data_IF_427622848008
#
_entry.id   IF_427622848008
#
_cell.length_a   1.000
_cell.length_b   1.000
_cell.length_c   1.000
_cell.angle_alpha   90.00
_cell.angle_beta   90.00
_cell.angle_gamma   90.00
#
_symmetry.space_group_name_H-M   'P 1'
#
loop_
_entity.id
_entity.type
_entity.pdbx_description
1 polymer ?
#
# COMPACT_ATOMS: atom_id res chain seq x y z
N UNK A 1 36.51 23.32 -25.29
CA UNK A 1 35.92 22.04 -25.52
C UNK A 1 35.70 22.02 -23.78
N UNK A 2 36.02 22.21 -22.98
CA UNK A 2 36.14 21.91 -21.25
C UNK A 2 34.79 22.68 -20.47
N UNK A 3 34.58 23.79 -21.10
CA UNK A 3 33.22 24.34 -21.16
C UNK A 3 31.53 23.80 -20.90
N UNK A 4 32.12 23.17 -21.92
CA UNK A 4 31.04 22.54 -23.01
C UNK A 4 30.56 20.95 -22.27
N UNK A 5 31.49 20.78 -21.95
CA UNK A 5 31.64 18.90 -21.00
C UNK A 5 30.74 19.50 -19.83
N UNK A 6 31.75 20.73 -19.18
CA UNK A 6 31.11 20.99 -17.66
C UNK A 6 29.58 20.86 -17.97
N UNK A 7 29.24 22.03 -18.61
CA UNK A 7 28.01 22.25 -19.23
C UNK A 7 26.36 21.53 -19.35
N UNK A 8 26.97 19.74 -19.83
CA UNK A 8 26.54 18.92 -20.37
C UNK A 8 26.12 17.77 -19.44
N UNK A 9 27.35 17.76 -18.15
CA UNK A 9 27.06 16.88 -17.01
C UNK A 9 26.23 17.58 -16.20
N UNK A 10 25.95 18.98 -15.81
CA UNK A 10 24.81 19.63 -15.20
C UNK A 10 23.97 19.84 -15.41
N UNK A 11 23.93 19.86 -16.79
CA UNK A 11 22.23 19.41 -17.60
C UNK A 11 21.74 18.05 -16.85
N UNK A 12 23.23 16.85 -17.51
CA UNK A 12 22.48 15.28 -17.00
C UNK A 12 22.01 15.20 -15.79
N UNK A 13 22.73 15.96 -14.49
CA UNK A 13 22.65 16.04 -13.49
C UNK A 13 21.46 17.02 -12.92
N UNK A 14 20.89 17.75 -13.22
CA UNK A 14 19.47 18.19 -13.34
C UNK A 14 19.09 17.76 -14.00
N UNK A 15 18.68 16.73 -15.01
CA UNK A 15 17.90 16.17 -15.67
C UNK A 15 17.66 14.43 -14.81
N UNK A 16 18.75 14.21 -14.43
CA UNK A 16 18.56 13.16 -13.20
C UNK A 16 18.24 13.58 -12.20
N UNK A 17 18.16 14.51 -11.75
CA UNK A 17 17.45 15.44 -10.54
C UNK A 17 16.07 15.60 -10.96
N UNK A 18 15.57 15.79 -12.12
CA UNK A 18 14.08 16.37 -12.55
C UNK A 18 13.43 14.86 -12.46
N UNK A 19 13.72 13.60 -12.90
CA UNK A 19 13.36 12.51 -12.90
C UNK A 19 13.05 12.16 -11.67
N UNK A 20 14.46 12.25 -10.56
CA UNK A 20 14.00 11.79 -8.77
C UNK A 20 12.70 12.41 -8.21
N UNK A 21 12.63 13.61 -8.69
CA UNK A 21 11.50 14.48 -8.12
C UNK A 21 10.03 14.04 -8.45
N UNK A 22 9.69 13.81 -10.09
CA UNK A 22 8.42 13.48 -10.04
C UNK A 22 8.06 11.95 -9.62
N UNK A 23 9.09 11.62 -8.92
CA UNK A 23 8.56 9.90 -8.49
C UNK A 23 8.50 9.73 -6.67
N UNK A 24 8.93 10.95 -6.14
CA UNK A 24 8.86 10.89 -4.43
C UNK A 24 7.67 10.88 -4.67
N UNK A 25 7.65 9.93 -2.94
CA UNK A 25 6.50 10.07 -2.54
C UNK A 25 6.21 11.82 -1.75
N UNK A 26 5.61 12.38 -1.65
CA UNK A 26 5.08 13.22 -0.37
C UNK A 26 4.97 13.14 0.84
N UNK A 27 6.58 12.45 1.37
CA UNK A 27 6.74 12.16 2.67
C UNK A 27 6.69 12.98 3.49
N UNK A 28 6.51 13.81 3.93
CA UNK A 28 6.03 15.19 4.38
C UNK A 28 4.97 15.25 4.66
N UNK A 29 3.90 14.40 4.26
CA UNK A 29 3.03 13.98 4.61
C UNK A 29 2.15 13.27 5.60
N UNK A 30 3.02 12.19 6.17
CA UNK A 30 2.49 11.17 7.07
C UNK A 30 2.67 12.63 8.67
N UNK A 31 1.20 12.63 9.34
CA UNK A 31 1.35 13.56 10.30
C UNK A 31 -0.09 13.07 10.89
N UNK A 32 0.11 12.82 12.39
CA UNK A 32 -0.91 12.66 12.96
C UNK A 32 -1.42 14.18 13.40
N UNK A 33 -3.36 13.96 13.16
CA UNK A 33 -4.04 15.35 13.84
C UNK A 33 -4.78 15.64 15.63
N UNK A 34 -4.99 16.70 15.98
CA UNK A 34 -5.52 16.85 16.96
C UNK A 34 -7.05 15.58 17.08
N UNK A 35 -7.66 15.39 16.11
CA UNK A 35 -8.88 14.37 15.86
C UNK A 35 -8.13 13.18 16.11
N UNK A 36 -7.92 12.83 15.66
CA UNK A 36 -6.22 11.36 15.81
C UNK A 36 -6.50 11.30 16.92
N UNK A 37 -5.70 12.50 18.11
CA UNK A 37 -5.32 12.22 19.22
C UNK A 37 -6.72 11.64 20.29
N UNK A 38 -7.43 12.91 20.22
CA UNK A 38 -8.86 12.73 20.90
C UNK A 38 -9.77 10.63 20.33
N UNK A 39 -9.46 10.01 19.49
CA UNK A 39 -9.91 9.33 18.65
C UNK A 39 -9.21 8.25 19.95
N UNK A 40 -7.75 8.03 19.66
CA UNK A 40 -6.77 7.73 20.53
C UNK A 40 -7.26 7.39 21.71
N UNK A 41 -7.17 8.19 22.44
CA UNK A 41 -7.50 8.85 23.84
C UNK A 41 -8.99 8.07 24.17
N UNK A 42 -9.81 7.76 23.65
CA UNK A 42 -11.31 7.37 23.57
C UNK A 42 -11.01 5.86 23.45
N UNK A 43 -11.13 5.10 22.51
CA UNK A 43 -10.26 4.08 22.16
C UNK A 43 -9.40 3.49 23.27
N UNK A 44 -8.62 3.97 23.63
CA UNK A 44 -7.68 3.66 24.60
C UNK A 44 -8.97 3.54 25.90
N UNK A 45 -9.57 4.44 26.31
CA UNK A 45 -10.14 4.73 27.66
C UNK A 45 -11.43 3.47 27.61
N UNK A 46 -12.05 3.39 26.54
CA UNK A 46 -12.83 1.78 26.04
C UNK A 46 -11.92 0.68 26.43
N UNK A 47 -11.09 0.20 25.98
CA UNK A 47 -10.09 -0.73 26.22
C UNK A 47 -9.85 -0.81 27.72
N UNK A 48 -9.44 0.47 28.01
CA UNK A 48 -9.02 0.32 30.11
C UNK A 48 -10.25 -0.35 30.96
N UNK A 49 -11.27 0.62 29.96
CA UNK A 49 -12.41 0.48 31.46
C UNK A 49 -13.26 -0.90 30.80
N UNK A 50 -13.95 -0.72 29.64
CA UNK A 50 -15.25 -1.95 29.19
C UNK A 50 -14.83 -2.91 28.92
N UNK A 51 -13.56 -3.15 28.27
CA UNK A 51 -12.77 -4.79 28.29
C UNK A 51 -12.37 -5.53 29.03
N UNK A 52 -12.64 -6.78 28.75
CA UNK A 52 -13.01 -7.75 29.85
C UNK A 52 -11.42 -8.23 30.68
N UNK A 53 -10.79 -7.78 30.00
CA UNK A 53 -9.06 -7.87 30.23
C UNK A 53 -9.02 -6.74 31.29
N UNK A 54 -9.14 -5.72 31.05
CA UNK A 54 -9.13 -3.97 31.81
C UNK A 54 -7.35 -4.14 32.06
N UNK A 55 -6.49 -4.18 30.82
CA UNK A 55 -5.14 -3.59 31.25
C UNK A 55 -5.37 -2.60 30.80
N UNK A 56 -4.26 -1.85 31.37
CA UNK A 56 -3.58 -0.43 31.41
C UNK A 56 -2.86 -0.03 30.33
N UNK A 57 -3.19 0.71 29.07
CA UNK A 57 -2.17 1.17 28.33
C UNK A 57 -0.64 1.32 28.39
N UNK A 58 -0.31 1.44 29.94
CA UNK A 58 0.44 1.79 30.19
C UNK A 58 1.68 0.25 30.14
N UNK A 59 0.53 0.03 30.71
CA UNK A 59 1.62 -1.88 30.92
C UNK A 59 1.68 -2.70 29.61
N UNK A 60 1.15 -2.15 28.45
CA UNK A 60 1.20 -2.96 26.89
C UNK A 60 1.64 -2.27 26.17
N UNK A 61 1.63 -0.94 25.92
CA UNK A 61 2.28 -0.06 24.84
C UNK A 61 3.49 -0.37 24.40
N UNK A 62 4.60 -0.63 25.57
CA UNK A 62 5.56 -1.56 24.68
C UNK A 62 5.58 -2.57 23.77
N UNK A 63 4.42 -3.62 24.25
CA UNK A 63 4.41 -4.71 23.52
C UNK A 63 3.57 -4.28 22.16
N UNK A 64 2.64 -3.53 22.25
CA UNK A 64 1.97 -3.21 21.19
C UNK A 64 2.80 -2.56 19.98
N UNK A 65 3.77 -1.40 21.02
CA UNK A 65 4.74 -0.84 20.09
C UNK A 65 5.72 -1.71 19.08
N UNK A 66 5.94 -2.90 19.55
CA UNK A 66 6.77 -4.38 19.11
C UNK A 66 5.81 -4.89 18.04
N UNK A 67 4.81 -5.19 18.13
CA UNK A 67 3.98 -5.46 17.12
C UNK A 67 3.67 -4.87 16.68
N UNK A 68 3.72 -3.48 16.33
CA UNK A 68 3.45 -2.14 15.31
C UNK A 68 5.07 -2.49 14.18
N UNK A 69 6.10 -2.35 15.18
CA UNK A 69 7.44 -2.74 14.28
C UNK A 69 7.26 -3.77 13.31
N UNK A 70 6.70 -5.11 13.75
CA UNK A 70 6.35 -6.41 13.35
C UNK A 70 5.89 -5.79 11.40
N UNK A 71 4.58 -5.46 12.36
CA UNK A 71 3.42 -4.98 11.37
C UNK A 71 4.34 -4.96 9.60
N UNK A 72 4.89 -3.37 10.67
CA UNK A 72 5.27 -2.84 9.48
C UNK A 72 6.77 -3.33 8.48
N UNK A 73 7.80 -4.44 9.69
CA UNK A 73 8.60 -5.07 8.73
C UNK A 73 8.61 -6.32 9.22
N UNK A 74 7.98 -7.61 8.90
CA UNK A 74 7.93 -8.89 9.42
C UNK A 74 9.22 -9.96 8.76
N UNK A 75 9.51 -9.57 7.83
CA UNK A 75 10.65 -9.98 7.28
C UNK A 75 12.17 -9.38 7.89
N UNK A 76 12.12 -8.13 8.57
CA UNK A 76 13.44 -7.45 8.59
C UNK A 76 14.27 -6.89 7.68
N UNK A 77 13.50 -6.32 6.60
CA UNK A 77 14.48 -6.39 5.49
C UNK A 77 14.23 -4.67 5.06
N UNK A 78 13.81 -3.74 6.18
CA UNK A 78 13.23 -2.22 6.08
C UNK A 78 14.29 -1.94 7.27
N UNK A 79 13.53 -1.56 8.52
CA UNK A 79 14.43 -1.21 9.22
C UNK A 79 15.98 -1.82 9.62
N UNK A 80 16.59 -0.33 10.18
CA UNK A 80 18.12 -1.11 10.29
C UNK A 80 18.15 -1.46 12.19
N UNK A 81 19.21 -2.36 12.79
CA UNK A 81 19.20 -2.80 13.98
C UNK A 81 19.34 -1.36 14.99
N UNK A 82 19.98 -0.35 14.97
CA UNK A 82 20.19 0.48 15.62
C UNK A 82 18.87 1.87 15.99
N UNK A 83 18.03 1.55 14.48
CA UNK A 83 17.05 2.13 14.05
C UNK A 83 15.78 1.80 15.59
N UNK A 84 15.59 0.50 15.36
CA UNK A 84 14.60 -0.22 16.35
C UNK A 84 15.17 -0.35 17.31
N UNK A 85 16.41 -0.07 18.19
CA UNK A 85 16.81 0.26 19.23
C UNK A 85 16.24 2.06 19.71
N UNK A 86 16.58 2.77 19.09
CA UNK A 86 16.42 4.15 19.03
C UNK A 86 14.79 4.19 18.97
N UNK A 87 14.19 3.40 18.45
CA UNK A 87 12.38 3.45 18.21
C UNK A 87 11.76 2.98 19.87
N UNK A 88 12.46 2.21 20.17
CA UNK A 88 12.26 1.24 21.27
C UNK A 88 12.24 2.12 22.43
N UNK A 89 13.48 2.70 22.84
CA UNK A 89 13.87 3.86 23.88
C UNK A 89 13.63 5.12 23.67
N UNK A 90 13.03 5.42 22.37
CA UNK A 90 12.02 7.01 22.75
C UNK A 90 10.42 6.38 23.59
N UNK A 91 9.83 5.59 23.14
CA UNK A 91 8.72 5.24 23.48
C UNK A 91 8.71 4.20 24.84
N UNK A 92 9.66 3.91 24.81
CA UNK A 92 9.19 3.48 26.70
C UNK A 92 9.40 4.51 27.96
N UNK A 93 10.61 6.17 27.45
CA UNK A 93 10.17 6.70 28.33
C UNK A 93 8.56 8.00 28.10
N UNK A 94 7.71 7.37 27.29
CA UNK A 94 6.47 8.02 26.79
C UNK A 94 5.55 7.89 27.07
N UNK A 95 4.56 8.68 28.32
CA UNK A 95 3.34 7.84 28.55
C UNK A 95 1.97 8.15 28.22
N UNK A 96 2.24 9.53 27.33
CA UNK A 96 0.86 9.64 26.63
C UNK A 96 0.45 9.17 25.53
N UNK A 97 -0.67 8.76 24.83
CA UNK A 97 -0.62 8.83 24.08
C UNK A 97 -0.34 9.35 22.71
N UNK A 98 -0.72 10.70 22.91
CA UNK A 98 0.11 12.16 22.08
C UNK A 98 1.35 11.65 21.33
N UNK A 99 2.52 11.71 22.31
CA UNK A 99 3.77 11.56 22.23
C UNK A 99 4.08 9.98 21.42
N UNK A 100 3.07 8.84 21.75
CA UNK A 100 3.31 7.32 21.18
C UNK A 100 2.93 7.60 19.92
N UNK A 101 1.66 8.67 19.34
CA UNK A 101 1.15 8.84 18.00
C UNK A 101 2.47 9.01 17.46
N UNK A 102 3.19 10.38 17.89
CA UNK A 102 4.31 11.24 17.60
C UNK A 102 5.45 10.42 17.13
N UNK A 103 5.87 8.86 17.73
CA UNK A 103 6.77 7.88 17.35
C UNK A 103 6.28 7.32 16.32
N UNK A 104 4.94 7.22 16.46
CA UNK A 104 4.37 6.18 15.52
C UNK A 104 4.69 6.46 13.84
N UNK A 105 4.12 7.42 13.82
CA UNK A 105 4.22 8.53 12.86
C UNK A 105 5.38 8.85 12.35
N UNK A 106 6.90 8.98 13.28
CA UNK A 106 8.28 8.97 12.77
C UNK A 106 8.33 7.33 12.62
N UNK A 107 8.40 6.34 13.10
CA UNK A 107 8.76 5.00 12.41
C UNK A 107 8.08 5.11 11.20
N UNK A 108 6.41 5.39 10.78
CA UNK A 108 6.30 5.11 9.50
C UNK A 108 7.16 6.10 8.48
N UNK A 109 6.94 7.30 8.56
CA UNK A 109 8.11 8.27 8.18
C UNK A 109 9.39 7.28 7.53
N UNK A 110 9.81 6.86 8.66
CA UNK A 110 11.30 6.14 8.23
C UNK A 110 11.31 5.03 7.47
N UNK A 111 9.88 4.25 7.86
CA UNK A 111 9.35 3.14 6.79
C UNK A 111 9.21 3.41 5.34
N UNK A 112 8.19 4.63 5.22
CA UNK A 112 7.94 5.14 3.65
C UNK A 112 9.04 5.53 3.03
N UNK A 113 9.99 6.32 3.72
CA UNK A 113 11.52 6.78 2.61
C UNK A 113 12.18 5.56 2.41
N UNK A 114 12.23 4.51 3.62
CA UNK A 114 13.17 3.43 3.12
C UNK A 114 12.46 2.39 1.93
N UNK A 115 11.10 1.85 2.11
CA UNK A 115 10.21 1.00 1.14
C UNK A 115 10.32 2.05 0.03
N UNK A 116 10.64 3.69 -0.22
CA UNK A 116 10.51 3.86 -1.71
C UNK A 116 11.92 3.93 -2.04
N UNK A 117 12.99 3.75 -0.88
CA UNK A 117 14.41 3.83 -1.54
C UNK A 117 14.85 2.13 -2.33
N UNK A 118 13.60 1.20 -1.81
CA UNK A 118 14.16 0.24 -2.19
C UNK A 118 13.44 0.12 -3.40
N UNK A 119 12.30 0.69 -3.86
CA UNK A 119 11.62 0.44 -5.14
C UNK A 119 12.95 1.43 -6.18
N UNK A 120 13.28 2.28 -5.99
CA UNK A 120 14.09 2.56 -6.82
C UNK A 120 15.24 1.52 -6.98
N UNK A 121 15.97 1.31 -5.78
CA UNK A 121 17.05 0.52 -6.01
C UNK A 121 16.32 -0.77 -6.57
N UNK A 122 15.45 -1.56 -6.60
CA UNK A 122 14.99 -2.88 -7.52
C UNK A 122 14.60 -2.58 -8.99
N UNK A 123 14.31 -0.93 -9.27
CA UNK A 123 13.74 -0.35 -10.70
C UNK A 123 14.96 -0.34 -11.09
N UNK A 124 16.05 0.54 -10.54
CA UNK A 124 17.28 0.68 -11.34
C UNK A 124 17.85 -0.64 -11.93
N UNK A 125 17.89 -2.14 -10.67
CA UNK A 125 18.63 -3.27 -10.96
C UNK A 125 17.85 -3.64 -11.93
N UNK A 126 16.53 -3.65 -12.21
CA UNK A 126 16.13 -4.41 -13.38
C UNK A 126 15.96 -4.10 -14.37
N UNK A 127 16.36 -2.72 -14.53
CA UNK A 127 16.79 -1.91 -15.75
C UNK A 127 18.13 -1.97 -16.39
N UNK A 128 19.23 -2.42 -15.97
CA UNK A 128 20.32 -3.23 -16.13
C UNK A 128 20.62 -4.31 -15.89
N UNK A 129 19.36 -5.16 -15.72
CA UNK A 129 20.16 -7.01 -15.31
C UNK A 129 20.54 -7.50 -16.50
N UNK A 130 21.31 -7.95 -16.61
CA UNK A 130 22.22 -8.89 -17.20
C UNK A 130 22.48 -10.54 -17.17
N UNK A 131 22.90 -11.38 -17.81
CA UNK A 131 23.42 -12.47 -18.27
C UNK A 131 24.74 -12.66 -16.82
N UNK A 132 25.18 -11.41 -16.11
CA UNK A 132 26.03 -12.23 -15.31
C UNK A 132 25.40 -11.96 -14.17
N UNK A 133 24.66 -11.29 -13.96
CA UNK A 133 24.17 -11.11 -12.59
C UNK A 133 23.00 -12.92 -11.92
N UNK A 134 22.77 -13.67 -13.02
CA UNK A 134 22.18 -14.43 -12.75
C UNK A 134 22.77 -15.65 -12.31
N UNK A 135 24.12 -15.40 -13.01
CA UNK A 135 25.38 -16.87 -12.49
C UNK A 135 26.05 -16.81 -11.29
N UNK A 136 25.07 -15.86 -10.25
CA UNK A 136 25.65 -15.79 -8.58
C UNK A 136 25.07 -17.09 -7.90
N UNK A 137 26.38 -17.49 -7.46
CA UNK A 137 26.07 -19.23 -6.48
C UNK A 137 25.47 -18.85 -5.03
N UNK A 138 24.94 -17.26 -5.25
CA UNK A 138 24.34 -17.28 -3.78
C UNK A 138 23.28 -17.51 -3.17
N UNK A 139 22.97 -17.81 -1.55
CA UNK A 139 22.02 -18.67 -1.43
C UNK A 139 21.25 -17.29 -0.65
N UNK A 140 19.94 -16.92 -0.52
CA UNK A 140 19.10 -16.07 -0.60
C UNK A 140 18.17 -16.86 0.87
N UNK A 141 17.89 -16.11 1.77
CA UNK A 141 16.94 -16.34 2.81
C UNK A 141 15.50 -15.48 2.64
N UNK A 142 14.72 -16.03 2.18
CA UNK A 142 13.02 -15.44 2.22
C UNK A 142 12.48 -15.21 2.87
N UNK A 143 12.26 -15.80 4.14
CA UNK A 143 11.83 -15.71 4.91
C UNK A 143 12.60 -15.62 6.16
N UNK A 144 12.77 -13.83 6.82
CA UNK A 144 13.53 -13.21 7.68
C UNK A 144 12.86 -13.18 8.72
N UNK A 145 12.00 -13.61 9.17
CA UNK A 145 10.95 -13.40 10.25
C UNK A 145 11.79 -13.65 11.51
N UNK A 146 12.76 -14.73 11.40
CA UNK A 146 13.36 -15.17 12.45
C UNK A 146 14.61 -14.81 12.79
N UNK A 147 15.47 -13.83 11.44
CA UNK A 147 17.00 -13.53 11.52
C UNK A 147 16.83 -12.43 12.10
N UNK A 148 18.07 -11.74 12.47
CA UNK A 148 18.67 -10.30 13.38
C UNK A 148 18.22 -9.35 12.40
N UNK A 149 18.07 -7.98 12.31
CA UNK A 149 17.87 -7.04 11.93
C UNK A 149 19.39 -6.53 11.22
N UNK A 150 19.18 -6.32 10.12
CA UNK A 150 20.67 -5.51 9.58
C UNK A 150 21.11 -4.40 9.97
N UNK A 151 22.70 -4.52 10.48
CA UNK A 151 23.21 -2.94 11.51
C UNK A 151 23.77 -1.74 9.64
N UNK A 152 23.52 -1.79 8.59
CA UNK A 152 24.32 -1.59 7.67
C UNK A 152 23.40 -1.38 6.56
N UNK A 153 22.74 0.07 6.14
CA UNK A 153 22.07 0.46 5.40
C UNK A 153 22.39 -0.25 3.53
N UNK A 154 23.97 -0.31 3.23
CA UNK A 154 24.62 -1.27 2.13
C UNK A 154 24.19 -2.67 2.04
N UNK A 155 24.03 -3.52 3.85
CA UNK A 155 23.78 -4.77 3.53
C UNK A 155 22.04 -4.87 3.18
N UNK A 156 20.95 -3.79 3.47
CA UNK A 156 19.69 -3.68 2.93
C UNK A 156 19.60 -3.68 1.64
N UNK A 157 20.66 -2.95 0.86
CA UNK A 157 20.73 -2.52 -0.13
C UNK A 157 20.88 -3.90 -1.06
N UNK A 158 22.28 -4.50 -0.29
CA UNK A 158 21.88 -5.84 -1.04
C UNK A 158 21.38 -6.97 -1.36
N UNK A 159 20.17 -7.14 0.58
CA UNK A 159 19.38 -7.82 0.06
C UNK A 159 18.02 -7.78 -0.58
N UNK A 160 17.87 -6.19 -1.02
CA UNK A 160 16.83 -5.67 -2.01
C UNK A 160 17.11 -5.85 -3.00
N UNK A 161 18.28 -6.57 -4.01
CA UNK A 161 18.97 -6.56 -5.45
C UNK A 161 18.78 -8.36 -5.19
N UNK A 162 19.18 -8.85 -3.91
CA UNK A 162 18.99 -10.38 -4.03
C UNK A 162 17.76 -10.81 -4.09
N UNK A 163 17.11 -10.13 -3.47
CA UNK A 163 15.30 -10.88 -2.94
C UNK A 163 14.96 -10.57 -4.61
N UNK A 164 15.14 -9.43 -5.56
CA UNK A 164 14.56 -8.94 -6.68
C UNK A 164 15.46 -10.27 -7.67
N UNK A 165 16.07 -10.32 -7.53
CA UNK A 165 17.01 -11.48 -8.43
C UNK A 165 16.17 -13.05 -8.49
N UNK A 166 16.13 -12.90 -7.55
CA UNK A 166 15.76 -14.10 -6.96
C UNK A 166 14.35 -14.43 -7.56
N UNK A 167 13.28 -13.39 -7.54
CA UNK A 167 11.95 -13.25 -8.32
C UNK A 167 12.11 -13.58 -9.72
N UNK A 168 13.37 -13.13 -10.56
CA UNK A 168 13.26 -13.14 -11.79
C UNK A 168 13.93 -14.33 -11.92
N UNK A 169 14.55 -14.90 -11.86
CA UNK A 169 15.28 -16.12 -11.84
C UNK A 169 14.00 -17.93 -11.35
N UNK A 170 13.03 -17.13 -10.85
CA UNK A 170 11.85 -17.91 -10.18
C UNK A 170 10.91 -17.94 -11.63
N UNK A 171 11.08 -16.33 -12.32
CA UNK A 171 10.23 -16.57 -13.44
C UNK A 171 10.95 -17.19 -14.67
N UNK A 172 12.40 -17.17 -15.00
CA UNK A 172 12.93 -17.89 -15.63
C UNK A 172 12.94 -19.65 -15.60
N UNK A 173 13.05 -20.05 -14.14
CA UNK A 173 12.70 -21.21 -13.96
C UNK A 173 11.27 -21.89 -14.40
N UNK A 174 10.53 -21.04 -14.80
CA UNK A 174 8.79 -21.00 -15.18
C UNK A 174 9.49 -21.44 -16.70
N UNK A 175 9.95 -21.06 -17.21
CA UNK A 175 10.08 -21.40 -18.82
C UNK A 175 10.45 -19.43 -19.56
N UNK A 176 10.39 -18.41 -18.72
CA UNK A 176 10.43 -17.72 -19.44
C UNK A 176 11.57 -17.07 -19.84
N UNK A 177 12.21 -16.36 -20.65
CA UNK A 177 13.56 -15.33 -21.19
C UNK A 177 13.89 -14.19 -19.68
N UNK A 178 15.32 -14.02 -19.60
CA UNK A 178 15.70 -12.93 -18.88
C UNK A 178 14.91 -12.00 -18.63
N UNK A 179 14.81 -11.14 -20.36
CA UNK A 179 13.99 -9.98 -20.41
C UNK A 179 12.54 -9.98 -20.30
N UNK A 180 11.79 -10.82 -20.46
CA UNK A 180 10.18 -11.25 -20.01
C UNK A 180 10.68 -11.24 -18.55
N UNK A 181 11.34 -12.06 -17.99
CA UNK A 181 11.25 -12.22 -16.57
C UNK A 181 11.34 -11.27 -15.72
N UNK A 182 12.43 -9.89 -15.95
CA UNK A 182 12.70 -8.71 -15.59
C UNK A 182 11.57 -7.43 -16.17
N UNK A 183 10.61 -7.77 -17.29
CA UNK A 183 10.31 -7.06 -17.48
C UNK A 183 8.49 -7.36 -16.70
N UNK A 184 8.00 -8.60 -16.45
CA UNK A 184 7.02 -8.94 -15.44
C UNK A 184 7.06 -8.62 -14.00
N UNK A 185 8.23 -8.36 -13.71
CA UNK A 185 8.98 -8.00 -11.82
C UNK A 185 9.03 -6.72 -12.13
N UNK A 186 9.36 -5.70 -13.12
CA UNK A 186 9.56 -4.65 -12.91
C UNK A 186 7.75 -4.14 -12.88
N UNK A 187 7.37 -4.88 -13.99
CA UNK A 187 5.51 -4.22 -13.37
C UNK A 187 4.89 -4.55 -12.46
N UNK A 188 5.37 -5.12 -11.88
CA UNK A 188 4.48 -5.82 -10.28
C UNK A 188 5.34 -5.25 -9.06
N UNK A 189 6.72 -4.60 -9.39
CA UNK A 189 7.19 -3.41 -8.75
C UNK A 189 6.95 -2.06 -8.67
N UNK A 190 6.22 -1.86 -9.71
CA UNK A 190 5.51 -0.39 -10.00
C UNK A 190 4.44 -0.62 -9.71
N UNK A 191 3.82 -1.80 -9.62
CA UNK A 191 2.32 -1.86 -9.03
C UNK A 191 1.89 -1.89 -7.83
N UNK A 192 3.08 -2.53 -7.08
CA UNK A 192 3.49 -2.83 -5.50
C UNK A 192 3.27 -0.98 -5.19
N UNK A 193 4.78 -0.23 -5.88
CA UNK A 193 4.92 1.43 -5.14
C UNK A 193 3.60 2.39 -5.90
N UNK A 194 2.84 2.21 -6.71
CA UNK A 194 1.99 2.99 -7.21
C UNK A 194 0.59 2.14 -6.21
N UNK A 195 0.69 1.17 -5.21
CA UNK A 195 -0.37 1.20 -4.08
C UNK A 195 0.05 1.53 -3.53
N UNK A 196 1.14 1.61 -2.97
CA UNK A 196 2.46 2.25 -1.58
C UNK A 196 1.80 3.58 -1.76
N UNK A 197 1.74 4.48 -2.75
CA UNK A 197 1.85 6.16 -3.05
C UNK A 197 0.38 6.37 -2.84
N UNK A 198 -0.30 5.20 -2.27
CA UNK A 198 -2.03 5.38 -1.80
C UNK A 198 -2.37 5.64 -0.51
N UNK A 199 -1.37 5.12 0.04
CA UNK A 199 -1.34 5.28 2.08
C UNK A 199 -1.56 6.66 2.64
N UNK A 200 -2.60 6.75 3.35
CA UNK A 200 -3.02 8.08 3.74
C UNK A 200 -2.73 8.38 5.24
N UNK A 201 -2.42 9.25 6.01
CA UNK A 201 -2.45 9.56 7.29
C UNK A 201 -3.33 8.02 8.32
N UNK A 202 -4.77 8.38 7.97
CA UNK A 202 -5.80 7.45 8.51
C UNK A 202 -4.97 5.91 8.16
N UNK A 203 -4.86 5.31 7.21
CA UNK A 203 -4.04 3.88 7.30
C UNK A 203 -3.00 3.80 8.70
N UNK A 204 -1.79 4.86 8.10
CA UNK A 204 -1.25 4.99 9.32
C UNK A 204 -1.34 5.03 11.05
N UNK A 205 -2.25 5.24 11.31
CA UNK A 205 -2.88 5.81 12.49
C UNK A 205 -3.51 4.25 12.53
N UNK A 206 -4.73 3.73 11.92
CA UNK A 206 -5.48 2.95 11.75
C UNK A 206 -4.51 1.59 12.25
N UNK A 207 -2.73 0.91 11.71
CA UNK A 207 -2.06 0.68 11.52
C UNK A 207 -2.07 0.14 13.50
N UNK A 208 -1.21 1.63 13.80
CA UNK A 208 -0.89 1.66 15.16
C UNK A 208 -1.87 1.45 16.16
N UNK A 209 -3.58 1.93 16.11
CA UNK A 209 -4.10 1.60 16.70
C UNK A 209 -4.69 0.32 16.74
N UNK A 210 -4.14 -0.45 15.88
CA UNK A 210 -4.94 -2.09 15.87
C UNK A 210 -3.88 -2.63 16.61
N UNK A 211 -2.32 -1.93 16.22
CA UNK A 211 -1.46 -2.64 17.24
C UNK A 211 -1.45 -2.85 18.47
N UNK A 212 -2.04 -1.77 19.29
CA UNK A 212 -2.33 -1.59 20.80
C UNK A 212 -3.89 -2.62 20.78
N UNK A 213 -4.87 -2.27 20.34
CA UNK A 213 -6.02 -3.36 20.68
C UNK A 213 -5.87 -4.96 20.35
N UNK A 214 -5.12 -5.21 19.14
CA UNK A 214 -4.93 -6.83 19.31
C UNK A 214 -4.21 -7.26 20.82
N UNK A 215 -3.72 -6.29 21.42
CA UNK A 215 -2.70 -6.97 22.98
C UNK A 215 -4.25 -7.12 23.95
N UNK A 216 -4.87 -6.75 23.89
CA UNK A 216 -6.48 -7.24 24.08
C UNK A 216 -6.98 -8.42 24.13
N UNK A 217 -6.69 -9.10 22.45
CA UNK A 217 -7.11 -10.02 21.98
C UNK A 217 -7.26 -10.07 20.62
N UNK A 218 -6.99 -11.53 20.77
CA UNK A 218 -7.51 -11.79 18.65
C UNK A 218 -8.61 -10.83 17.66
N UNK A 219 -9.67 -11.01 18.64
CA UNK A 219 -10.82 -10.84 18.26
C UNK A 219 -11.07 -8.96 18.53
N UNK A 220 -10.11 -8.05 19.09
CA UNK A 220 -9.93 -6.91 19.67
C UNK A 220 -9.37 -6.19 18.27
N UNK A 221 -10.49 -5.39 17.56
CA UNK A 221 -9.87 -4.43 17.21
C UNK A 221 -10.26 -3.30 16.75
N UNK A 222 -9.94 -1.49 16.50
CA UNK A 222 -10.35 -0.86 15.85
C UNK A 222 -10.82 -0.91 14.57
N UNK A 223 -11.92 0.04 14.40
CA UNK A 223 -12.23 -0.12 12.37
C UNK A 223 -12.51 1.06 12.83
N UNK A 224 -12.13 2.04 11.50
CA UNK A 224 -12.64 3.52 11.05
C UNK A 224 -14.05 3.19 10.54
N UNK A 225 -14.37 4.45 10.97
CA UNK A 225 -16.05 4.90 10.86
C UNK A 225 -16.55 4.24 9.25
N UNK A 226 -15.64 4.48 8.31
CA UNK A 226 -15.49 3.97 7.10
C UNK A 226 -15.71 1.88 7.08
N UNK A 227 -14.37 1.45 7.44
CA UNK A 227 -14.70 0.10 7.46
C UNK A 227 -15.58 -0.56 8.60
N UNK A 228 -16.28 0.00 9.36
CA UNK A 228 -17.61 -0.08 10.76
C UNK A 228 -18.70 -0.20 9.63
N UNK A 229 -19.01 0.92 8.67
CA UNK A 229 -20.15 0.67 7.60
C UNK A 229 -19.55 -0.37 6.52
N UNK A 230 -18.40 -0.90 6.17
CA UNK A 230 -18.72 -1.66 5.18
C UNK A 230 -18.41 -3.02 5.73
N UNK A 231 -18.08 -3.15 7.12
CA UNK A 231 -18.62 -4.51 8.08
C UNK A 231 -19.90 -4.60 8.17
N UNK A 232 -21.10 -3.51 8.52
CA UNK A 232 -22.44 -3.67 8.98
C UNK A 232 -23.03 -4.08 7.27
N UNK A 233 -22.43 -3.38 6.46
CA UNK A 233 -23.05 -3.76 4.98
C UNK A 233 -23.05 -5.18 5.04
N UNK A 234 -21.92 -5.97 4.78
CA UNK A 234 -21.09 -6.97 4.99
C UNK A 234 -22.22 -8.11 5.93
N UNK A 235 -22.33 -7.26 6.93
CA UNK A 235 -23.25 -8.76 7.53
C UNK A 235 -24.76 -8.07 7.36
N UNK A 236 -25.27 -7.35 6.93
CA UNK A 236 -26.66 -6.95 6.93
C UNK A 236 -27.44 -8.14 5.64
N UNK A 237 -26.34 -8.82 4.78
CA UNK A 237 -26.39 -9.07 3.69
C UNK A 237 -27.27 -8.20 2.82
N UNK A 238 -27.55 -7.32 2.50
CA UNK A 238 -28.23 -6.17 1.78
C UNK A 238 -26.99 -5.28 1.56
N UNK A 239 -26.45 -5.99 -0.11
CA UNK A 239 -25.75 -5.70 -0.60
C UNK A 239 -26.31 -4.34 -2.16
N UNK A 240 -25.80 -3.01 -0.89
CA UNK A 240 -26.31 -1.75 -2.16
C UNK A 240 -25.54 -1.87 -3.07
N UNK A 241 -25.37 -2.23 -4.48
CA UNK A 241 -24.54 -1.62 -5.54
C UNK A 241 -24.96 -2.71 -6.52
N UNK A 242 -23.65 -2.06 -7.81
CA UNK A 242 -23.93 -2.78 -9.10
C UNK A 242 -23.97 -4.62 -9.16
N UNK A 243 -23.91 -5.06 -8.33
CA UNK A 243 -23.65 -6.51 -8.10
C UNK A 243 -22.34 -7.18 -8.55
N UNK A 244 -21.03 -6.40 -8.74
CA UNK A 244 -19.82 -6.70 -9.56
C UNK A 244 -19.17 -7.03 -8.26
N UNK A 245 -18.11 -7.91 -8.14
CA UNK A 245 -17.04 -7.97 -7.49
C UNK A 245 -15.91 -7.26 -7.97
N UNK A 246 -14.95 -6.53 -7.85
CA UNK A 246 -14.00 -5.20 -8.50
C UNK A 246 -12.81 -5.58 -7.87
N UNK A 247 -11.41 -5.64 -8.51
CA UNK A 247 -10.14 -5.66 -8.28
C UNK A 247 -9.47 -5.02 -8.60
N UNK A 248 -8.40 -4.27 -8.19
CA UNK A 248 -7.06 -3.32 -8.92
C UNK A 248 -6.61 -3.91 -9.77
N UNK A 249 -6.34 -3.58 -10.98
CA UNK A 249 -5.23 -3.78 -12.13
C UNK A 249 -4.64 -2.88 -12.85
N UNK A 250 -3.30 -2.83 -11.76
CA UNK A 250 -2.24 -1.54 -12.42
C UNK A 250 -2.96 -0.28 -12.08
N UNK A 251 -3.24 0.73 -12.83
CA UNK A 251 -4.29 1.47 -12.25
C UNK A 251 -5.34 2.24 -12.58
N UNK A 252 -6.15 0.55 -12.91
CA UNK A 252 -7.64 0.66 -12.97
C UNK A 252 -8.30 -0.10 -11.89
N UNK A 253 -9.41 0.14 -11.69
CA UNK A 253 -10.06 -0.81 -10.84
C UNK A 253 -11.37 -1.46 -11.96
N UNK A 254 -11.19 -3.19 -12.01
CA UNK A 254 -11.51 -4.09 -12.79
C UNK A 254 -12.70 -4.99 -12.21
N UNK A 255 -13.74 -5.21 -13.14
CA UNK A 255 -14.70 -6.08 -12.95
C UNK A 255 -14.24 -7.56 -12.92
N UNK A 256 -13.76 -8.42 -11.77
CA UNK A 256 -13.27 -9.62 -11.46
C UNK A 256 -14.39 -10.88 -11.55
N UNK A 257 -15.06 -10.30 -11.47
CA UNK A 257 -16.59 -11.15 -11.91
C UNK A 257 -18.30 -10.32 -11.60
N UNK A 258 -19.30 -10.80 -11.88
CA UNK A 258 -20.62 -10.36 -11.37
C UNK A 258 -21.58 -11.60 -10.70
N UNK A 259 -22.13 -10.84 -9.67
CA UNK A 259 -22.52 -11.32 -9.13
C UNK A 259 -24.30 -12.05 -9.66
N UNK A 260 -24.56 -13.21 -9.43
CA UNK A 260 -25.78 -13.82 -9.97
C UNK A 260 -26.59 -13.40 -10.01
N UNK A 261 -27.85 -12.90 -10.89
CA UNK A 261 -28.61 -12.48 -10.27
C UNK A 261 -28.44 -11.13 -9.78
N UNK A 262 -27.55 -10.11 -9.85
CA UNK A 262 -27.14 -8.87 -9.78
C UNK A 262 -27.52 -7.82 -10.88
N UNK A 263 -27.95 -6.47 -10.54
CA UNK A 263 -27.92 -5.61 -11.81
C UNK A 263 -27.06 -5.48 -12.52
N UNK A 264 -25.35 -5.63 -12.30
CA UNK A 264 -24.54 -5.89 -13.86
C UNK A 264 -25.26 -6.95 -14.58
N UNK A 265 -25.09 -8.19 -14.51
CA UNK A 265 -25.46 -9.05 -14.83
C UNK A 265 -26.47 -9.44 -15.90
N UNK A 266 -27.69 -8.81 -15.40
CA UNK A 266 -29.07 -8.20 -15.65
C UNK A 266 -29.45 -6.85 -16.84
N UNK A 267 -28.03 -6.46 -16.65
CA UNK A 267 -28.09 -5.53 -17.34
C UNK A 267 -27.42 -6.14 -19.13
N UNK A 268 -26.61 -6.89 -19.04
CA UNK A 268 -25.37 -7.55 -20.03
C UNK A 268 -24.86 -6.23 -20.08
N UNK A 269 -24.35 -5.60 -20.11
CA UNK A 269 -23.65 -4.31 -20.22
C UNK A 269 -22.33 -4.47 -19.97
N UNK A 270 -22.08 -5.02 -18.78
CA UNK A 270 -20.78 -5.45 -17.73
C UNK A 270 -20.31 -6.43 -18.25
N UNK A 271 -19.08 -6.71 -18.38
CA UNK A 271 -18.09 -8.32 -18.31
C UNK A 271 -16.88 -8.07 -17.60
N UNK A 272 -16.72 -9.31 -17.07
CA UNK A 272 -15.49 -9.89 -16.27
C UNK A 272 -14.22 -8.89 -17.18
N UNK A 273 -13.21 -8.08 -16.60
CA UNK A 273 -12.28 -7.79 -17.28
C UNK A 273 -12.47 -6.25 -17.48
N UNK A 274 -13.60 -5.85 -17.78
CA UNK A 274 -14.10 -4.70 -17.79
C UNK A 274 -12.88 -3.50 -16.78
N UNK A 275 -12.64 -2.86 -17.31
CA UNK A 275 -11.71 -1.61 -16.26
C UNK A 275 -12.69 -0.07 -16.44
N UNK A 276 -13.16 0.08 -15.31
CA UNK A 276 -13.95 1.07 -14.86
C UNK A 276 -12.43 2.33 -14.71
N UNK A 277 -12.83 3.52 -15.64
CA UNK A 277 -12.16 4.70 -15.76
C UNK A 277 -13.04 5.48 -15.57
N UNK A 278 -13.91 6.08 -15.76
CA UNK A 278 -15.35 6.84 -15.03
C UNK A 278 -16.37 6.41 -14.19
N UNK A 279 -16.97 7.23 -13.04
CA UNK A 279 -17.89 6.84 -12.47
C UNK A 279 -18.72 8.14 -12.74
N UNK A 280 -20.13 8.56 -12.15
CA UNK A 280 -21.17 9.30 -12.41
C UNK A 280 -22.26 8.85 -11.76
N UNK A 281 -23.35 9.62 -10.96
CA UNK A 281 -24.56 9.81 -10.37
C UNK A 281 -25.64 9.83 -11.80
N UNK A 282 -26.45 9.48 -11.61
CA UNK A 282 -27.63 9.50 -12.45
C UNK A 282 -27.82 11.28 -12.95
N UNK A 283 -27.80 12.16 -11.96
CA UNK A 283 -28.07 13.03 -11.98
C UNK A 283 -27.16 14.42 -12.14
N UNK A 284 -25.85 13.95 -12.25
CA UNK A 284 -24.80 14.42 -12.53
C UNK A 284 -24.71 14.48 -14.16
N UNK A 285 -24.06 15.75 -14.32
CA UNK A 285 -23.31 16.07 -15.53
C UNK A 285 -22.17 15.77 -16.51
N UNK A 286 -21.12 15.08 -14.83
CA UNK A 286 -20.04 15.03 -15.41
C UNK A 286 -19.76 13.93 -15.04
N UNK A 287 -18.93 12.85 -15.53
CA UNK A 287 -18.18 11.39 -15.03
C UNK A 287 -16.89 11.86 -14.56
N UNK A 288 -16.58 11.87 -13.20
CA UNK A 288 -15.47 11.74 -12.63
C UNK A 288 -14.38 10.17 -12.97
N UNK A 289 -13.36 10.89 -13.48
CA UNK A 289 -12.13 9.95 -13.68
C UNK A 289 -11.60 9.32 -12.60
N UNK A 290 -11.78 8.22 -12.59
CA UNK A 290 -10.88 7.36 -11.47
C UNK A 290 -10.15 6.61 -11.55
N UNK A 291 -9.17 6.95 -12.83
CA UNK A 291 -7.70 6.44 -12.99
C UNK A 291 -6.92 6.38 -11.53
N UNK A 292 -6.18 5.22 -11.18
CA UNK A 292 -5.11 5.46 -10.39
C UNK A 292 -6.01 5.97 -9.07
N UNK A 293 -7.35 5.66 -8.73
CA UNK A 293 -7.52 5.97 -7.24
C UNK A 293 -7.58 4.44 -6.28
N UNK A 294 -7.90 4.72 -5.54
CA UNK A 294 -8.12 3.59 -4.81
C UNK A 294 -8.95 2.72 -4.90
N UNK A 295 -9.45 1.29 -4.75
CA UNK A 295 -10.56 0.57 -4.86
C UNK A 295 -11.81 0.70 -3.87
N UNK A 296 -11.01 1.46 -3.08
CA UNK A 296 -12.07 1.31 -1.77
C UNK A 296 -12.70 3.02 -1.99
N UNK A 297 -12.35 3.89 -2.73
CA UNK A 297 -12.93 4.92 -3.16
C UNK A 297 -13.94 5.09 -4.59
N UNK A 298 -13.41 4.54 -5.50
CA UNK A 298 -14.32 4.19 -6.50
C UNK A 298 -15.49 2.93 -6.12
N UNK A 299 -15.21 2.29 -5.26
CA UNK A 299 -16.34 1.54 -5.04
C UNK A 299 -17.47 2.03 -4.15
N UNK A 300 -17.07 3.28 -3.31
CA UNK A 300 -17.85 4.26 -2.60
C UNK A 300 -19.09 5.29 -3.75
N UNK A 301 -17.95 5.95 -4.90
CA UNK A 301 -19.02 6.53 -5.80
C UNK A 301 -19.70 5.65 -6.66
N UNK A 302 -19.26 3.67 -6.85
CA UNK A 302 -20.47 3.03 -7.70
C UNK A 302 -21.66 3.05 -6.29
N UNK A 303 -21.47 2.89 -5.23
CA UNK A 303 -22.77 2.63 -4.37
C UNK A 303 -23.37 3.44 -4.66
N UNK A 304 -24.86 3.04 -4.24
CA UNK A 304 -26.14 4.29 -3.99
C UNK A 304 -27.12 3.54 -3.34
N UNK A 305 -28.44 4.15 -3.33
CA UNK A 305 -29.38 3.82 -2.65
C UNK A 305 -30.12 2.86 -3.88
N UNK A 306 -30.95 1.76 -2.80
CA UNK A 306 -31.36 1.03 -3.81
C UNK A 306 -32.50 1.79 -4.51
N UNK A 307 -32.45 1.45 -6.27
CA UNK A 307 -32.93 2.00 -7.65
C UNK A 307 -31.92 3.03 -8.06
N UNK A 308 -31.07 3.32 -7.55
CA UNK A 308 -30.14 4.68 -7.92
C UNK A 308 -29.78 3.97 -9.27
N UNK A 309 -29.27 5.20 -9.99
CA UNK A 309 -28.67 4.44 -11.13
C UNK A 309 -27.40 5.18 -11.42
N UNK A 310 -26.07 4.39 -11.34
CA UNK A 310 -24.96 4.54 -11.46
C UNK A 310 -24.38 4.74 -13.17
N UNK A 311 -23.78 5.67 -13.63
CA UNK A 311 -23.32 5.82 -14.83
C UNK A 311 -21.72 5.27 -15.27
N UNK A 312 -21.02 4.39 -15.95
CA UNK A 312 -19.54 3.84 -15.95
C UNK A 312 -19.05 4.34 -17.55
N UNK A 313 -17.64 4.75 -17.00
CA UNK A 313 -17.33 5.18 -18.61
C UNK A 313 -16.51 3.63 -17.70
N UNK A 314 -15.94 2.91 -19.03
CA UNK A 314 -15.46 1.31 -18.96
C UNK A 314 -14.23 1.46 -20.42
N UNK A 315 -13.14 0.91 -19.91
CA UNK A 315 -12.48 0.21 -21.16
C UNK A 315 -12.86 -0.97 -21.49
N UNK A 316 -13.97 -1.95 -22.22
CA UNK A 316 -14.05 -3.47 -22.49
C UNK A 316 -12.58 -4.59 -22.20
N UNK A 317 -13.02 -5.72 -21.30
CA UNK A 317 -11.86 -6.74 -21.24
C UNK A 317 -11.24 -7.37 -22.61
N UNK A 318 -12.61 -6.79 -23.61
CA UNK A 318 -12.09 -7.32 -25.30
C UNK A 318 -10.57 -6.05 -25.74
N UNK A 319 -10.69 -4.98 -25.04
CA UNK A 319 -10.31 -4.46 -25.98
C UNK A 319 -8.85 -4.91 -26.34
N UNK A 320 -8.22 -4.33 -27.56
CA UNK A 320 -6.72 -4.85 -27.37
C UNK A 320 -5.53 -3.66 -27.04
N UNK A 321 -6.12 -2.13 -27.17
CA UNK A 321 -5.42 -1.38 -26.71
C UNK A 321 -6.83 -0.73 -25.48
N UNK A 322 -6.02 0.36 -24.68
CA UNK A 322 -7.28 1.23 -23.79
C UNK A 322 -7.32 2.10 -24.61
N UNK A 323 -7.28 2.22 -25.54
CA UNK A 323 -8.38 3.84 -27.06
C UNK A 323 -9.61 3.42 -26.94
N UNK A 324 -10.02 2.32 -26.47
CA UNK A 324 -11.75 2.24 -26.83
C UNK A 324 -12.46 2.18 -25.48
N UNK A 325 -13.27 3.03 -25.29
CA UNK A 325 -14.02 3.45 -24.01
C UNK A 325 -15.45 3.47 -24.35
N UNK A 326 -16.29 3.26 -23.38
CA UNK A 326 -17.91 3.14 -23.75
C UNK A 326 -18.69 3.02 -22.14
N UNK A 327 -19.59 4.10 -22.38
CA UNK A 327 -20.35 4.96 -21.03
C UNK A 327 -21.90 3.50 -21.01
N UNK A 328 -21.58 2.87 -20.03
CA UNK A 328 -23.43 2.55 -20.02
C UNK A 328 -23.75 2.92 -18.51
#
# INVERSE_FOLDING_TARGET
>A
MKKSFLLLNVLLLLLVQRNYAEHSLELNTFNYNEDQVALAEEVITILENDHYLKKSFYSIQNEAFELYLEILDPNKNIFLANEIKKFKEDIKNKLDIKDNLEIAYLVFKTYAERYQMRFDIQIEFLNNISDQDIRSSKRIVRDRSKADSLNLIEELRALWKDLILNDVIQLMLSGNSLEDSAEKTLKRIKNQLNYFKQTRNEDVFNIYINSISSIYGPHTSYMSPKNSEDFDINMSLSLEGIGALLSPDGPYTSISSLIPGGPAEKSGLLKPKDKIIGVGQEDDKEIVDVVGWRLDDVVELIRGPKNSKVRLEIIPGTSLDDSETKEI
#
